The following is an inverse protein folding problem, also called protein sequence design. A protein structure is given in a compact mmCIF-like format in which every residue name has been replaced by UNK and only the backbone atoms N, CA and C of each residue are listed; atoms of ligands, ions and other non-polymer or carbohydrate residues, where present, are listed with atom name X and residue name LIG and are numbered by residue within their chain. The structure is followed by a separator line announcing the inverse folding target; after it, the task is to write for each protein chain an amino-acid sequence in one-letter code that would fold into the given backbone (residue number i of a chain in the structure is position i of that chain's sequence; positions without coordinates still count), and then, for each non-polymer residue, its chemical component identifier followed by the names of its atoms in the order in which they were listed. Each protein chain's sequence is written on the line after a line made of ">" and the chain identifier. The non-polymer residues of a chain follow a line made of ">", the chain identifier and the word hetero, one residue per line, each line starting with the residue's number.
data_IF_189739515996
#
_entry.id   IF_189739515996
#
_cell.length_a   1.000
_cell.length_b   1.000
_cell.length_c   1.000
_cell.angle_alpha   90.00
_cell.angle_beta   90.00
_cell.angle_gamma   90.00
#
_symmetry.space_group_name_H-M   'P 1'
#
loop_
_entity.id
_entity.type
_entity.pdbx_description
1 polymer ?
#
# COMPACT_ATOMS: atom_id res chain seq x y z
N UNK A 1 -25.99 31.01 11.29
CA UNK A 1 -26.43 30.45 9.88
C UNK A 1 -24.97 30.64 9.11
N UNK A 2 -24.58 32.01 8.86
CA UNK A 2 -24.01 31.85 7.49
C UNK A 2 -22.92 31.25 8.15
N UNK A 3 -22.23 31.53 8.72
CA UNK A 3 -20.59 30.44 9.59
C UNK A 3 -20.60 28.94 9.32
N UNK A 4 -21.84 28.00 10.10
CA UNK A 4 -22.25 26.85 10.02
C UNK A 4 -22.12 26.56 8.26
N UNK A 5 -22.56 27.46 7.33
CA UNK A 5 -23.19 26.72 6.10
C UNK A 5 -21.25 27.13 5.20
N UNK A 6 -20.70 27.81 5.65
CA UNK A 6 -19.45 27.94 5.38
C UNK A 6 -18.55 26.77 6.00
N UNK A 7 -18.36 26.50 7.11
CA UNK A 7 -17.53 25.42 7.68
C UNK A 7 -18.14 23.98 7.16
N UNK A 8 -19.53 23.34 6.76
CA UNK A 8 -19.91 22.40 5.98
C UNK A 8 -19.16 22.34 4.70
N UNK A 9 -19.08 23.53 3.85
CA UNK A 9 -18.83 23.58 2.44
C UNK A 9 -17.49 23.62 2.25
N UNK A 10 -16.32 23.73 3.59
CA UNK A 10 -14.96 23.31 3.69
C UNK A 10 -15.12 22.16 3.37
N UNK A 11 -15.77 21.41 4.80
CA UNK A 11 -15.60 19.88 5.14
C UNK A 11 -15.80 18.72 3.64
N UNK A 12 -17.06 19.63 2.84
CA UNK A 12 -16.89 18.68 1.46
C UNK A 12 -16.07 18.85 0.66
N UNK A 13 -15.71 19.85 0.56
CA UNK A 13 -14.39 20.05 -0.52
C UNK A 13 -12.88 19.63 0.30
N UNK A 14 -12.73 19.32 1.02
CA UNK A 14 -11.54 18.95 1.86
C UNK A 14 -11.47 17.03 1.66
N UNK A 15 -12.94 16.91 1.70
CA UNK A 15 -13.56 15.25 1.62
C UNK A 15 -12.92 14.70 -0.38
N UNK A 16 -13.78 15.60 -0.82
CA UNK A 16 -13.35 15.43 -2.44
C UNK A 16 -11.47 15.44 -2.18
N UNK A 17 -10.80 16.08 -2.10
CA UNK A 17 -9.61 16.67 -2.21
C UNK A 17 -8.60 15.07 -1.61
N UNK A 18 -9.35 14.87 -0.59
CA UNK A 18 -9.03 13.56 0.01
C UNK A 18 -8.71 12.08 -0.96
N UNK A 19 -10.03 12.20 -1.98
CA UNK A 19 -9.86 11.04 -2.80
C UNK A 19 -9.30 10.96 -3.43
N UNK A 20 -8.53 12.18 -4.53
CA UNK A 20 -8.17 12.42 -5.60
C UNK A 20 -6.52 12.22 -5.59
N UNK A 21 -6.24 12.47 -4.46
CA UNK A 21 -4.47 12.23 -3.66
C UNK A 21 -4.54 10.57 -3.42
N UNK A 22 -5.42 9.75 -2.67
CA UNK A 22 -5.70 8.93 -2.58
C UNK A 22 -5.62 8.30 -4.22
N UNK A 23 -6.08 8.55 -5.17
CA UNK A 23 -6.16 7.77 -6.31
C UNK A 23 -4.46 8.05 -7.00
N UNK A 24 -3.86 9.28 -6.96
CA UNK A 24 -3.27 9.68 -7.13
C UNK A 24 -2.06 8.63 -6.57
N UNK A 25 -1.64 8.53 -4.94
CA UNK A 25 -0.97 7.49 -4.47
C UNK A 25 -1.01 6.31 -4.81
N UNK A 26 -2.16 5.70 -5.09
CA UNK A 26 -2.28 4.37 -5.88
C UNK A 26 -1.83 4.29 -7.35
N UNK A 27 -1.94 4.87 -7.70
CA UNK A 27 -1.11 4.89 -9.22
C UNK A 27 0.00 4.94 -9.51
N UNK A 28 1.01 5.58 -8.25
CA UNK A 28 2.37 5.87 -8.02
C UNK A 28 2.80 4.50 -7.35
N UNK A 29 2.05 4.00 -6.98
CA UNK A 29 2.36 2.32 -6.01
C UNK A 29 2.41 1.44 -7.29
N UNK A 30 1.54 1.32 -8.09
CA UNK A 30 1.34 0.21 -8.92
C UNK A 30 2.24 0.66 -10.31
N UNK A 31 2.90 2.14 -10.55
CA UNK A 31 4.03 2.06 -11.32
C UNK A 31 5.05 1.56 -10.82
N UNK A 32 5.23 1.79 -9.39
CA UNK A 32 6.48 0.99 -8.34
C UNK A 32 6.05 -0.45 -8.99
N UNK A 33 5.39 -0.96 -8.60
CA UNK A 33 5.27 -2.53 -9.00
C UNK A 33 5.77 -2.78 -9.82
N UNK A 34 5.00 -2.21 -11.23
CA UNK A 34 5.58 -2.72 -12.50
C UNK A 34 7.18 -2.58 -12.70
N UNK A 35 7.18 -1.20 -11.98
CA UNK A 35 9.06 -0.98 -12.16
C UNK A 35 9.54 -2.41 -11.51
N UNK A 36 9.45 -2.42 -10.45
CA UNK A 36 10.32 -3.78 -9.93
C UNK A 36 9.79 -4.98 -9.82
N UNK A 37 8.66 -5.53 -10.64
CA UNK A 37 8.34 -6.47 -10.69
C UNK A 37 8.29 -7.27 -11.68
N UNK A 38 7.66 -5.71 -12.34
CA UNK A 38 7.44 -6.46 -14.43
C UNK A 38 8.93 -7.04 -15.14
N UNK A 39 9.64 -6.66 -14.98
CA UNK A 39 11.13 -7.68 -15.79
C UNK A 39 11.55 -8.56 -14.78
N UNK A 40 10.79 -9.27 -13.48
CA UNK A 40 11.05 -10.01 -13.24
C UNK A 40 10.02 -11.33 -14.09
N UNK A 41 9.11 -10.77 -14.25
CA UNK A 41 7.64 -11.21 -15.20
C UNK A 41 7.87 -11.77 -16.28
N UNK A 42 8.73 -10.61 -16.89
CA UNK A 42 8.95 -10.81 -18.14
C UNK A 42 9.89 -12.02 -18.59
N UNK A 43 10.87 -12.02 -17.47
CA UNK A 43 11.77 -13.21 -17.50
C UNK A 43 11.21 -14.22 -17.72
N UNK A 44 10.03 -14.40 -16.95
CA UNK A 44 9.04 -15.83 -16.86
C UNK A 44 8.54 -16.42 -17.74
N UNK A 45 8.55 -15.32 -18.92
CA UNK A 45 7.87 -15.59 -20.07
C UNK A 45 6.41 -14.94 -20.58
N UNK A 46 6.10 -13.97 -18.96
CA UNK A 46 4.59 -13.26 -19.34
C UNK A 46 5.03 -12.34 -20.48
N UNK A 47 3.58 -12.25 -21.25
CA UNK A 47 4.16 -10.72 -21.78
C UNK A 47 3.79 -9.58 -21.22
N UNK A 48 4.31 -8.66 -21.12
CA UNK A 48 4.14 -6.76 -20.96
C UNK A 48 2.28 -6.81 -21.19
N UNK A 49 1.92 -6.00 -20.00
CA UNK A 49 0.46 -5.41 -20.31
C UNK A 49 -0.76 -6.56 -20.59
N UNK A 50 -0.39 -7.72 -20.61
CA UNK A 50 -1.09 -9.09 -20.25
C UNK A 50 -1.77 -9.16 -19.18
N UNK A 51 -2.83 -9.59 -19.01
CA UNK A 51 -3.58 -10.21 -17.30
C UNK A 51 -2.64 -10.73 -17.04
N UNK A 52 -2.13 -11.96 -17.28
CA UNK A 52 -1.18 -12.69 -16.66
C UNK A 52 -0.07 -12.33 -16.02
N UNK A 53 0.47 -11.13 -16.82
CA UNK A 53 1.69 -10.44 -16.60
C UNK A 53 1.19 -9.16 -15.19
N UNK A 54 0.07 -9.04 -14.94
CA UNK A 54 -0.37 -8.06 -14.18
C UNK A 54 -0.31 -9.01 -12.84
N UNK A 55 -1.48 -10.37 -13.12
CA UNK A 55 -1.29 -11.42 -11.99
C UNK A 55 0.50 -11.81 -11.23
N UNK A 56 1.26 -12.28 -11.92
CA UNK A 56 2.65 -12.21 -11.88
C UNK A 56 3.01 -10.87 -11.00
N UNK A 57 2.91 -9.82 -10.87
CA UNK A 57 3.34 -8.59 -10.50
C UNK A 57 2.79 -8.72 -9.27
N UNK A 58 1.59 -8.69 -9.15
CA UNK A 58 0.87 -8.32 -7.78
C UNK A 58 1.06 -9.28 -7.24
N UNK A 59 1.26 -10.98 -7.41
CA UNK A 59 1.45 -12.24 -6.62
C UNK A 59 2.82 -11.48 -5.85
N UNK A 60 4.10 -11.32 -7.07
CA UNK A 60 5.39 -11.17 -6.17
C UNK A 60 5.54 -10.05 -5.43
N UNK A 61 5.03 -9.14 -5.72
CA UNK A 61 4.78 -7.70 -4.92
C UNK A 61 3.87 -8.47 -3.34
N UNK A 62 2.74 -8.97 -3.29
CA UNK A 62 2.39 -9.50 -2.27
C UNK A 62 3.22 -10.45 -1.77
N UNK A 63 3.93 -11.36 -2.17
CA UNK A 63 4.71 -11.71 -1.37
C UNK A 63 6.08 -11.23 -0.58
N UNK A 64 6.55 -10.45 -1.16
CA UNK A 64 7.45 -9.65 -0.41
C UNK A 64 7.36 -8.71 0.43
N UNK A 65 5.90 -8.04 0.57
CA UNK A 65 5.09 -7.31 1.44
C UNK A 65 4.63 -8.22 2.75
N UNK A 66 4.56 -9.65 2.60
CA UNK A 66 4.09 -10.85 3.62
C UNK A 66 5.71 -11.04 4.23
N UNK A 67 6.70 -11.08 3.43
CA UNK A 67 8.04 -11.33 3.86
C UNK A 67 8.59 -10.03 5.06
N UNK A 68 8.61 -8.99 4.32
CA UNK A 68 8.38 -8.07 5.34
C UNK A 68 7.58 -7.59 6.00
N UNK A 69 6.71 -7.59 6.38
CA UNK A 69 6.12 -7.95 7.37
C UNK A 69 6.05 -8.86 8.51
N UNK A 70 6.73 -10.26 7.88
CA UNK A 70 6.82 -11.36 8.94
C UNK A 70 8.13 -10.98 9.66
N UNK A 71 9.22 -10.14 8.79
CA UNK A 71 10.43 -9.75 9.41
C UNK A 71 10.55 -8.28 10.59
N UNK A 72 9.20 -7.86 10.07
CA UNK A 72 8.68 -6.77 11.05
C UNK A 72 8.11 -6.70 12.03
N UNK A 73 7.90 -8.52 12.30
CA UNK A 73 7.13 -8.64 13.41
C UNK A 73 7.49 -8.34 14.38
N UNK A 74 7.36 -7.39 15.81
CA UNK A 74 7.68 -6.82 17.13
C UNK A 74 6.82 -8.50 18.07
N UNK A 75 7.48 -9.48 18.78
CA UNK A 75 7.47 -10.25 19.15
C UNK A 75 7.46 -9.31 20.41
N UNK A 76 6.28 -9.08 21.29
CA UNK A 76 6.38 -9.00 22.46
C UNK A 76 5.91 -9.91 23.23
N UNK A 77 7.13 -10.46 24.51
CA UNK A 77 6.92 -11.54 25.52
C UNK A 77 6.60 -10.92 26.69
N UNK A 78 5.24 -11.02 27.69
CA UNK A 78 5.46 -10.75 29.01
C UNK A 78 4.13 -10.47 29.28
N UNK A 79 3.90 -10.34 30.77
CA UNK A 79 2.88 -9.79 31.40
C UNK A 79 2.71 -8.45 32.14
N UNK A 80 1.13 -7.91 32.16
CA UNK A 80 1.16 -6.42 32.05
C UNK A 80 2.13 -6.14 33.26
N UNK A 81 3.01 -4.85 32.41
CA UNK A 81 3.95 -4.62 33.31
C UNK A 81 5.37 -4.32 32.90
N UNK A 82 5.45 -5.74 32.30
CA UNK A 82 7.03 -5.64 31.57
C UNK A 82 6.51 -6.06 30.16
N UNK A 83 6.81 -6.16 29.35
CA UNK A 83 6.93 -6.71 27.87
C UNK A 83 8.20 -6.20 27.17
N UNK A 84 9.02 -7.26 27.06
CA UNK A 84 10.18 -7.13 26.30
C UNK A 84 10.07 -7.26 24.87
N UNK A 85 9.72 -6.62 24.20
CA UNK A 85 9.75 -6.46 22.81
C UNK A 85 11.40 -6.95 21.84
N UNK A 86 11.13 -7.77 20.78
CA UNK A 86 12.55 -7.99 20.14
C UNK A 86 12.07 -7.54 18.79
N UNK A 87 12.56 -7.14 18.01
CA UNK A 87 12.73 -7.27 16.36
C UNK A 87 13.67 -8.35 15.59
N UNK A 88 13.42 -9.15 15.16
CA UNK A 88 14.45 -10.28 14.52
C UNK A 88 15.07 -9.68 12.85
#
# INVERSE_FOLDING_TARGET
>A
MRAFAVTVLVLFVAACATQAERAAQVQRDVDDMIKVYGPGCEKLGFKPDSDPWRDCIIRLATKDDIERYSRDSINCIGHPGFFQCSRF
#
